data_IF_124672281139
#
_entry.id   IF_124672281139
#
_cell.length_a   1.000
_cell.length_b   1.000
_cell.length_c   1.000
_cell.angle_alpha   90.00
_cell.angle_beta   90.00
_cell.angle_gamma   90.00
#
_symmetry.space_group_name_H-M   'P 1'
#
loop_
_entity.id
_entity.type
_entity.pdbx_description
1 polymer ?
#
# COMPACT_ATOMS: atom_id res chain seq x y z
N UNK A 1 10.84 26.24 -14.07
CA UNK A 1 10.28 25.11 -13.03
C UNK A 1 9.91 25.22 -11.98
N UNK A 2 9.77 26.70 -11.04
CA UNK A 2 9.42 26.52 -9.92
C UNK A 2 7.72 26.82 -10.65
N UNK A 3 7.60 27.40 -11.77
CA UNK A 3 6.29 27.81 -11.84
C UNK A 3 5.05 26.15 -12.25
N UNK A 4 5.78 25.28 -12.85
CA UNK A 4 5.32 23.70 -13.19
C UNK A 4 5.02 23.03 -11.44
N UNK A 5 5.87 23.42 -10.69
CA UNK A 5 6.23 22.88 -9.37
C UNK A 5 3.79 23.63 -8.81
N UNK A 6 4.66 24.49 -8.66
CA UNK A 6 2.99 25.61 -8.29
C UNK A 6 1.95 24.87 -9.19
N UNK A 7 1.81 24.30 -10.21
CA UNK A 7 0.95 23.66 -10.70
C UNK A 7 0.71 22.08 -10.33
N UNK A 8 1.61 21.39 -9.62
CA UNK A 8 1.97 20.28 -9.23
C UNK A 8 2.75 19.24 -9.75
N UNK A 9 3.09 19.36 -10.85
CA UNK A 9 3.45 18.76 -11.72
C UNK A 9 5.36 18.19 -11.24
N UNK A 10 5.69 18.29 -10.05
CA UNK A 10 6.88 18.50 -9.80
C UNK A 10 7.11 19.20 -8.18
N UNK A 11 8.19 18.16 -7.29
CA UNK A 11 8.35 18.81 -6.13
C UNK A 11 9.94 19.82 -6.78
N UNK A 12 10.67 20.77 -6.32
CA UNK A 12 11.66 21.39 -6.40
C UNK A 12 12.49 21.65 -5.29
N UNK A 13 13.78 20.30 -5.56
CA UNK A 13 15.55 20.64 -4.75
C UNK A 13 16.30 21.56 -5.00
N UNK A 14 16.68 22.17 -4.33
CA UNK A 14 18.40 22.47 -4.14
C UNK A 14 19.11 22.15 -3.64
N UNK A 15 20.50 21.82 -4.29
CA UNK A 15 21.42 21.28 -3.75
C UNK A 15 22.56 22.35 -4.37
N UNK A 16 23.67 22.71 -3.43
CA UNK A 16 24.47 23.87 -3.18
C UNK A 16 25.78 23.55 -2.26
N UNK A 17 26.84 25.06 -2.52
CA UNK A 17 27.72 25.11 -1.14
C UNK A 17 27.40 26.11 -0.65
N UNK A 18 27.11 26.49 0.58
CA UNK A 18 26.86 27.62 1.44
C UNK A 18 28.21 27.52 2.38
N UNK A 19 28.97 28.62 2.52
CA UNK A 19 30.21 28.94 3.34
C UNK A 19 31.13 27.35 3.16
N UNK A 20 31.29 26.66 1.73
CA UNK A 20 31.91 25.79 1.40
C UNK A 20 31.55 23.87 2.20
N UNK A 21 30.27 24.32 3.05
CA UNK A 21 29.22 23.12 3.23
C UNK A 21 28.46 23.03 2.05
N UNK A 22 28.30 21.59 1.65
CA UNK A 22 26.88 20.63 1.18
C UNK A 22 26.01 21.34 2.06
N UNK A 23 24.86 21.65 1.11
CA UNK A 23 23.06 22.25 1.32
C UNK A 23 22.60 21.85 0.58
N UNK A 24 20.84 21.36 1.15
CA UNK A 24 19.70 21.41 0.38
C UNK A 24 18.76 21.89 1.38
N UNK A 25 18.00 22.09 0.19
CA UNK A 25 16.39 22.87 0.16
C UNK A 25 15.70 22.60 -0.63
N UNK A 26 14.22 22.08 -0.36
CA UNK A 26 13.64 21.67 -0.71
C UNK A 26 11.74 23.08 -0.83
N UNK A 27 11.35 23.24 -2.04
CA UNK A 27 10.47 24.15 -1.85
C UNK A 27 9.00 23.73 -1.31
N UNK A 28 8.93 24.71 -0.29
CA UNK A 28 7.46 24.14 0.21
C UNK A 28 6.00 24.98 -0.47
N UNK A 29 5.09 24.24 0.22
CA UNK A 29 3.76 24.98 -0.56
C UNK A 29 2.91 26.80 -0.96
N UNK A 30 4.08 27.36 0.42
CA UNK A 30 3.88 28.16 0.60
C UNK A 30 4.45 28.71 -0.28
N UNK A 31 5.50 28.42 -1.29
CA UNK A 31 6.72 29.30 -2.42
C UNK A 31 7.79 29.39 -1.38
N UNK A 32 7.97 29.26 -0.68
CA UNK A 32 9.74 29.46 0.60
C UNK A 32 10.12 28.33 0.14
N UNK A 33 11.80 28.36 0.64
CA UNK A 33 12.60 27.38 0.82
C UNK A 33 12.71 26.97 1.91
N UNK A 34 12.60 25.35 2.27
CA UNK A 34 13.12 25.20 3.40
C UNK A 34 14.59 24.51 3.45
N UNK A 35 15.41 24.99 4.15
CA UNK A 35 16.37 24.44 3.82
C UNK A 35 16.93 23.12 4.68
N UNK A 36 18.13 22.23 4.82
CA UNK A 36 18.36 20.74 5.33
C UNK A 36 18.67 21.38 6.74
N UNK A 37 18.60 22.27 7.74
CA UNK A 37 18.81 21.91 8.71
C UNK A 37 17.34 22.58 9.55
N UNK A 38 16.64 21.88 11.01
CA UNK A 38 15.41 22.21 11.41
C UNK A 38 15.27 23.12 12.07
N UNK A 39 16.25 24.14 12.82
CA UNK A 39 16.10 25.28 13.28
C UNK A 39 16.50 26.55 12.20
N UNK A 40 16.62 26.68 11.14
CA UNK A 40 16.48 27.48 10.02
C UNK A 40 15.25 27.38 9.55
N UNK A 41 15.31 29.26 9.58
CA UNK A 41 13.70 29.57 8.75
C UNK A 41 13.90 29.23 7.08
N UNK A 42 12.69 29.22 6.75
CA UNK A 42 12.45 28.97 4.89
C UNK A 42 12.75 30.48 4.49
N UNK A 43 13.23 30.06 3.40
CA UNK A 43 13.54 31.84 2.43
C UNK A 43 12.88 31.82 1.41
N UNK A 44 13.53 33.10 0.79
CA UNK A 44 12.84 33.24 -1.17
C UNK A 44 13.53 32.65 -1.96
N UNK A 45 12.73 32.33 -2.53
CA UNK A 45 13.73 32.27 -3.89
C UNK A 45 14.73 33.08 -4.51
N UNK A 46 14.00 34.45 -4.07
CA UNK A 46 15.14 35.44 -4.59
C UNK A 46 16.30 35.35 -3.93
N UNK A 47 16.08 35.22 -2.61
CA UNK A 47 17.12 35.16 -1.26
C UNK A 47 17.93 33.70 -1.78
N UNK A 48 17.58 32.76 -2.24
CA UNK A 48 18.62 31.81 -2.31
C UNK A 48 19.32 31.57 -3.68
N UNK A 49 18.33 32.29 -4.91
CA UNK A 49 19.36 33.02 -6.02
C UNK A 49 20.84 34.03 -5.58
N UNK A 50 20.34 34.90 -4.52
CA UNK A 50 20.91 35.40 -3.99
C UNK A 50 22.34 35.12 -3.59
N UNK A 51 22.24 34.10 -3.20
CA UNK A 51 23.20 33.06 -2.58
C UNK A 51 24.17 32.61 -3.15
N UNK A 52 23.51 32.22 -4.51
CA UNK A 52 24.44 31.57 -5.75
C UNK A 52 25.61 32.93 -6.38
N UNK A 53 25.28 34.12 -6.12
CA UNK A 53 25.76 34.92 -6.61
C UNK A 53 27.39 35.21 -5.94
N UNK A 54 27.51 34.74 -5.31
CA UNK A 54 28.94 34.25 -4.45
C UNK A 54 29.80 32.96 -4.88
N UNK A 55 30.86 33.41 -5.45
CA UNK A 55 31.01 32.15 -6.86
C UNK A 55 32.01 30.85 -5.55
N UNK A 56 31.83 29.80 -6.21
CA UNK A 56 31.78 28.74 -5.55
C UNK A 56 30.83 27.81 -4.62
N UNK A 57 29.85 28.95 -4.62
CA UNK A 57 28.25 28.63 -4.05
C UNK A 57 27.04 28.42 -4.81
N UNK A 58 27.14 27.42 -6.10
CA UNK A 58 26.51 27.33 -7.42
C UNK A 58 25.38 26.62 -6.71
N UNK A 59 24.10 26.85 -7.35
CA UNK A 59 22.78 26.12 -6.57
C UNK A 59 21.85 25.53 -7.77
N UNK A 60 22.26 23.98 -7.77
CA UNK A 60 21.37 23.37 -8.77
C UNK A 60 19.86 23.01 -8.42
N UNK A 61 18.97 23.57 -9.28
CA UNK A 61 17.72 23.40 -9.33
C UNK A 61 17.20 21.95 -9.56
N UNK A 62 16.44 21.42 -8.80
CA UNK A 62 15.78 20.23 -9.22
C UNK A 62 14.29 19.84 -9.83
N UNK A 63 14.06 19.32 -10.45
CA UNK A 63 12.58 18.95 -10.51
C UNK A 63 12.60 17.67 -10.25
N UNK A 64 12.29 16.90 -9.02
CA UNK A 64 11.87 15.72 -8.65
C UNK A 64 10.29 15.26 -8.78
N UNK A 65 10.11 13.71 -8.61
CA UNK A 65 8.72 13.01 -8.69
C UNK A 65 8.18 13.87 -7.25
N UNK A 66 6.62 14.63 -7.53
CA UNK A 66 5.90 14.83 -6.53
C UNK A 66 5.99 13.72 -5.37
N UNK A 67 6.32 14.47 -4.03
CA UNK A 67 6.07 14.10 -3.10
C UNK A 67 7.58 13.63 -2.37
N UNK A 68 8.64 13.48 -3.67
CA UNK A 68 10.19 13.34 -3.21
C UNK A 68 10.99 14.05 -2.46
N UNK A 69 10.30 16.02 -2.78
CA UNK A 69 10.72 17.09 -2.60
C UNK A 69 12.01 16.92 -1.39
N UNK A 70 11.48 16.58 0.13
CA UNK A 70 11.65 16.33 1.47
C UNK A 70 13.07 15.25 1.02
N UNK A 71 12.73 14.01 0.90
CA UNK A 71 13.90 12.82 0.72
C UNK A 71 15.15 13.48 -0.20
N UNK A 72 14.94 14.01 -0.50
CA UNK A 72 15.93 14.35 -1.83
C UNK A 72 16.47 15.85 -1.64
N UNK A 73 15.84 16.73 -0.87
CA UNK A 73 16.30 17.72 -0.52
C UNK A 73 16.64 18.24 0.89
N UNK A 74 16.47 17.33 1.45
CA UNK A 74 17.20 18.19 2.96
C UNK A 74 17.01 16.58 4.37
N UNK A 75 16.28 15.69 3.80
CA UNK A 75 16.18 14.88 4.69
C UNK A 75 15.94 13.18 4.18
N UNK A 76 17.02 12.58 4.09
CA UNK A 76 17.41 11.20 3.13
C UNK A 76 16.68 10.29 3.81
N UNK A 77 16.35 10.04 4.81
CA UNK A 77 15.62 9.10 5.22
C UNK A 77 14.57 9.18 5.93
N UNK A 78 14.10 10.09 6.02
CA UNK A 78 12.65 10.85 6.05
C UNK A 78 12.44 10.41 7.64
N UNK A 79 13.26 10.88 8.49
CA UNK A 79 12.91 10.55 10.19
C UNK A 79 12.57 11.46 10.90
N UNK A 80 12.28 12.75 9.88
CA UNK A 80 12.13 14.36 9.97
C UNK A 80 13.16 14.97 10.99
N UNK A 81 14.59 14.51 10.81
CA UNK A 81 16.00 15.28 11.11
C UNK A 81 16.32 15.49 10.14
N UNK A 82 16.68 16.94 9.63
CA UNK A 82 17.54 16.99 8.21
C UNK A 82 18.93 16.97 8.45
N UNK A 83 19.09 16.13 6.79
CA UNK A 83 20.58 16.20 6.65
C UNK A 83 21.52 16.46 7.29
N UNK A 84 21.97 17.94 7.27
CA UNK A 84 22.95 19.07 7.91
C UNK A 84 22.67 19.19 9.57
N UNK A 85 20.99 19.08 10.04
CA UNK A 85 21.15 19.00 11.49
C UNK A 85 21.51 17.35 11.95
N UNK A 86 21.34 16.63 11.94
CA UNK A 86 22.33 15.41 11.94
C UNK A 86 23.62 15.37 11.61
N UNK A 87 24.41 15.66 10.95
CA UNK A 87 25.39 15.91 10.19
C UNK A 87 26.32 16.64 11.50
N UNK A 88 26.02 18.03 11.78
CA UNK A 88 26.25 18.79 12.65
C UNK A 88 26.11 18.11 14.76
N UNK A 89 25.10 17.33 14.26
CA UNK A 89 25.04 16.08 16.42
C UNK A 89 25.63 15.31 15.98
N UNK A 90 26.27 14.83 14.51
CA UNK A 90 26.99 13.27 14.70
C UNK A 90 26.62 12.12 14.33
N UNK A 91 25.27 12.01 13.81
CA UNK A 91 24.29 11.49 13.43
C UNK A 91 24.50 10.99 12.02
N UNK A 92 23.78 9.57 11.73
CA UNK A 92 23.82 9.32 10.24
C UNK A 92 22.55 9.61 9.53
N UNK A 93 22.64 10.70 8.19
CA UNK A 93 21.57 10.63 7.23
C UNK A 93 20.79 9.68 6.76
N UNK A 94 21.77 8.52 6.68
CA UNK A 94 20.68 7.45 5.88
C UNK A 94 21.11 6.63 6.63
N UNK A 95 20.40 6.62 7.85
CA UNK A 95 20.29 5.88 8.55
C UNK A 95 18.81 6.32 9.72
N UNK A 96 17.48 5.63 9.64
CA UNK A 96 16.71 6.70 9.95
C UNK A 96 16.48 6.26 11.71
N UNK A 97 17.42 5.28 11.92
CA UNK A 97 17.60 5.11 13.56
C UNK A 97 18.71 5.74 14.13
N UNK A 98 19.57 6.65 13.52
CA UNK A 98 20.46 7.04 14.11
C UNK A 98 20.23 9.04 13.92
N UNK A 99 19.80 8.91 15.34
CA UNK A 99 18.85 10.27 15.71
C UNK A 99 19.73 11.19 16.08
N UNK A 100 20.28 12.38 16.33
CA UNK A 100 20.66 13.68 16.67
C UNK A 100 20.49 13.24 18.42
N UNK A 101 21.76 13.28 19.52
CA UNK A 101 21.36 12.71 20.66
C UNK A 101 21.18 14.31 21.33
N UNK A 102 20.36 13.59 22.54
CA UNK A 102 19.60 14.78 22.89
C UNK A 102 18.18 15.13 23.10
N UNK A 103 17.36 14.24 21.67
CA UNK A 103 16.32 14.97 21.67
C UNK A 103 15.50 13.04 22.44
N UNK A 104 14.62 13.09 23.80
CA UNK A 104 13.90 12.41 23.91
C UNK A 104 12.16 12.79 23.39
N UNK A 105 12.45 12.31 22.25
CA UNK A 105 10.78 12.82 21.96
C UNK A 105 9.72 11.67 21.38
N UNK A 106 8.34 11.08 21.49
CA UNK A 106 7.90 10.34 21.48
C UNK A 106 7.36 10.69 19.99
N UNK A 107 7.67 9.64 19.24
CA UNK A 107 7.15 9.72 17.54
C UNK A 107 6.00 9.58 17.72
N UNK A 108 5.17 11.10 17.25
CA UNK A 108 4.45 11.12 16.93
C UNK A 108 4.53 11.69 15.01
N UNK A 109 4.51 10.17 14.98
CA UNK A 109 4.66 9.89 13.08
C UNK A 109 3.12 10.69 12.57
N UNK A 110 3.74 11.46 11.83
CA UNK A 110 2.10 12.40 11.35
C UNK A 110 3.26 12.58 9.95
N UNK A 111 2.53 11.23 9.07
CA UNK A 111 3.53 10.63 7.83
C UNK A 111 2.47 11.28 6.92
N UNK A 112 2.13 12.82 6.09
CA UNK A 112 1.76 13.27 4.61
C UNK A 112 2.70 12.47 4.31
N UNK A 113 3.33 11.49 3.62
CA UNK A 113 3.70 10.66 2.53
C UNK A 113 2.77 11.00 1.67
N UNK A 114 2.64 11.48 0.59
CA UNK A 114 2.21 11.68 -0.76
C UNK A 114 3.16 10.45 -1.34
N UNK A 115 3.69 9.63 -0.82
CA UNK A 115 4.31 7.77 -1.34
C UNK A 115 3.48 7.60 -2.18
N UNK A 116 3.94 7.62 -4.23
CA UNK A 116 3.26 6.63 -4.81
C UNK A 116 3.64 5.43 -4.11
N UNK A 117 3.62 4.55 -3.52
CA UNK A 117 4.06 3.43 -3.48
C UNK A 117 3.27 2.51 -4.01
N UNK A 118 3.93 1.67 -4.87
CA UNK A 118 3.25 0.67 -5.73
C UNK A 118 3.52 -0.26 -3.81
N UNK A 119 2.74 -0.47 -3.53
CA UNK A 119 2.06 -1.48 -2.50
C UNK A 119 2.54 -2.64 -2.81
N UNK A 120 2.87 -2.86 -1.57
CA UNK A 120 4.61 -4.42 -2.02
C UNK A 120 3.45 -5.34 -1.12
N UNK A 121 2.52 -6.01 -2.32
CA UNK A 121 2.03 -7.64 -1.81
C UNK A 121 2.98 -8.49 -1.86
N UNK A 122 2.58 -8.55 -0.35
CA UNK A 122 3.22 -10.49 -0.23
C UNK A 122 2.03 -10.87 -0.42
N UNK A 123 2.25 -12.01 -1.63
CA UNK A 123 1.97 -13.17 -2.18
C UNK A 123 2.15 -14.39 -1.53
N UNK A 124 0.58 -14.77 -1.10
CA UNK A 124 0.16 -15.63 -0.55
C UNK A 124 -0.72 -16.63 -1.00
N UNK A 125 -0.61 -18.27 -0.70
CA UNK A 125 -0.97 -19.50 -1.38
C UNK A 125 -2.75 -19.09 -1.38
N UNK A 126 -3.25 -19.86 -2.15
CA UNK A 126 -5.01 -19.48 -2.46
C UNK A 126 -4.56 -20.81 -1.74
N UNK A 127 -5.30 -21.26 -0.65
CA UNK A 127 -5.54 -22.96 -0.33
C UNK A 127 -7.42 -23.35 -1.09
N UNK A 128 -8.10 -22.42 -0.77
CA UNK A 128 -9.44 -22.37 -1.71
C UNK A 128 -10.03 -20.90 -2.15
N UNK A 129 -10.26 -21.04 -2.84
CA UNK A 129 -11.01 -19.92 -3.55
C UNK A 129 -12.51 -20.28 -4.80
N UNK A 130 -13.47 -20.16 -4.10
CA UNK A 130 -14.99 -19.76 -5.11
C UNK A 130 -15.12 -19.27 -4.50
N UNK A 131 -16.25 -18.70 -5.84
CA UNK A 131 -17.12 -18.04 -6.40
C UNK A 131 -18.27 -18.31 -7.13
N UNK A 132 -19.30 -17.62 -6.60
CA UNK A 132 -20.66 -18.02 -7.67
C UNK A 132 -21.61 -17.02 -7.74
N UNK A 133 -22.21 -16.60 -8.69
CA UNK A 133 -23.23 -15.70 -8.95
C UNK A 133 -24.57 -16.47 -10.17
N UNK A 134 -25.65 -15.45 -10.12
CA UNK A 134 -26.12 -15.59 -10.99
C UNK A 134 -27.25 -14.83 -11.38
N UNK A 135 -27.23 -14.09 -12.56
CA UNK A 135 -27.81 -12.74 -13.21
C UNK A 135 -29.52 -12.97 -12.75
N UNK A 136 -29.78 -13.98 -12.78
CA UNK A 136 -31.26 -14.15 -12.58
C UNK A 136 -31.70 -14.17 -11.00
N UNK A 137 -31.10 -13.98 -10.43
CA UNK A 137 -30.70 -14.50 -8.67
C UNK A 137 -29.73 -13.71 -8.09
N UNK A 138 -28.97 -12.62 -8.03
CA UNK A 138 -28.27 -11.72 -7.26
C UNK A 138 -27.93 -11.82 -6.05
N UNK A 139 -29.12 -12.74 -5.34
CA UNK A 139 -29.00 -13.29 -3.76
C UNK A 139 -27.99 -14.23 -3.85
N UNK A 140 -27.93 -15.27 -4.69
CA UNK A 140 -26.90 -16.30 -4.79
C UNK A 140 -25.40 -15.94 -4.87
N UNK A 141 -24.92 -14.57 -5.06
CA UNK A 141 -23.84 -13.97 -5.04
C UNK A 141 -22.69 -15.00 -4.04
N UNK A 142 -21.32 -14.99 -4.58
CA UNK A 142 -20.91 -15.39 -3.11
C UNK A 142 -19.60 -14.97 -3.71
N UNK A 143 -18.49 -14.93 -2.58
CA UNK A 143 -17.06 -15.42 -2.17
C UNK A 143 -16.61 -15.78 -1.30
N UNK A 144 -16.12 -17.16 -1.43
CA UNK A 144 -15.35 -17.46 -0.24
C UNK A 144 -13.64 -17.93 -0.70
N UNK A 145 -12.91 -17.10 0.40
CA UNK A 145 -11.14 -17.61 0.03
C UNK A 145 -10.75 -17.72 1.55
N UNK A 146 -9.81 -18.99 1.78
CA UNK A 146 -9.33 -19.10 2.42
C UNK A 146 -7.20 -18.69 2.22
N UNK A 147 -6.47 -18.66 2.80
CA UNK A 147 -5.09 -19.17 2.42
C UNK A 147 -4.73 -19.52 3.93
N UNK A 148 -3.79 -20.39 3.84
CA UNK A 148 -3.17 -20.98 5.15
C UNK A 148 -1.56 -20.84 4.74
N UNK A 149 -0.75 -20.08 5.64
CA UNK A 149 1.05 -19.89 4.97
C UNK A 149 1.79 -20.37 5.95
N UNK A 150 1.09 -21.15 6.69
CA UNK A 150 2.58 -21.86 7.71
C UNK A 150 3.16 -23.10 7.99
N UNK A 151 3.11 -23.36 6.29
CA UNK A 151 3.90 -24.22 5.28
C UNK A 151 4.69 -22.94 4.13
N UNK A 152 3.98 -21.97 4.28
CA UNK A 152 5.30 -20.88 3.49
C UNK A 152 6.19 -20.90 3.67
N UNK A 153 7.64 -20.36 2.90
CA UNK A 153 8.56 -19.45 2.50
C UNK A 153 8.23 -18.18 3.62
N UNK A 154 8.91 -17.31 4.60
CA UNK A 154 8.72 -16.43 5.13
C UNK A 154 8.39 -14.97 4.15
N UNK A 155 8.57 -15.52 3.14
CA UNK A 155 8.20 -14.37 2.36
C UNK A 155 7.14 -13.81 2.01
N UNK A 156 6.35 -15.22 1.79
CA UNK A 156 5.16 -15.26 1.85
C UNK A 156 4.07 -15.87 2.96
N UNK A 157 4.61 -15.07 4.17
CA UNK A 157 3.69 -15.72 5.22
C UNK A 157 2.72 -14.62 5.77
N UNK A 158 1.34 -14.53 5.90
CA UNK A 158 0.39 -13.98 6.38
C UNK A 158 0.89 -13.60 8.11
N UNK A 159 1.42 -12.09 8.01
CA UNK A 159 1.86 -11.58 9.59
C UNK A 159 0.90 -10.76 9.77
N UNK A 160 0.60 -10.50 10.81
CA UNK A 160 -0.80 -9.51 10.88
C UNK A 160 -0.30 -8.21 11.54
N UNK A 161 -1.03 -7.27 11.57
CA UNK A 161 -0.63 -6.05 11.99
C UNK A 161 -0.45 -5.63 13.62
N UNK A 162 0.76 -4.98 14.52
CA UNK A 162 0.81 -5.16 15.34
C UNK A 162 -0.59 -4.79 16.40
N UNK A 163 -1.39 -5.41 17.17
CA UNK A 163 -2.43 -4.37 17.99
C UNK A 163 -1.99 -3.31 18.23
N UNK A 164 -2.73 -2.24 17.85
CA UNK A 164 -2.73 -0.96 18.28
C UNK A 164 -1.38 -0.01 17.55
N UNK A 165 -0.88 -0.32 16.74
CA UNK A 165 -0.25 -0.14 15.60
C UNK A 165 -0.73 1.07 14.75
N UNK A 166 -0.47 1.69 14.00
CA UNK A 166 -0.88 2.60 12.84
C UNK A 166 -1.74 1.66 11.69
N UNK A 167 -1.13 0.74 11.32
CA UNK A 167 -1.36 -0.48 10.55
C UNK A 167 -2.63 -1.63 11.13
N UNK A 168 -3.01 -1.29 12.71
CA UNK A 168 -4.11 -1.86 12.71
C UNK A 168 -5.67 -1.94 12.50
N UNK A 169 -6.00 -2.56 11.31
CA UNK A 169 -7.06 -2.51 10.94
C UNK A 169 -8.35 -1.92 11.73
N UNK A 170 -8.42 -2.00 13.46
CA UNK A 170 -9.42 -1.51 14.10
C UNK A 170 -9.32 -0.15 14.25
N UNK A 171 -8.56 0.80 13.82
CA UNK A 171 -7.81 1.97 14.09
C UNK A 171 -8.25 2.53 12.81
N UNK A 172 -7.30 2.11 11.36
CA UNK A 172 -7.07 2.49 10.00
C UNK A 172 -8.25 1.96 9.17
N UNK A 173 -8.91 0.64 9.48
CA UNK A 173 -9.68 0.16 8.32
C UNK A 173 -8.64 -0.77 7.41
N UNK A 174 -9.29 -1.14 6.50
CA UNK A 174 -8.53 -1.77 5.21
C UNK A 174 -9.73 -1.63 3.95
N UNK A 175 -9.24 -2.06 2.93
CA UNK A 175 -9.70 -2.55 1.66
C UNK A 175 -9.91 -3.85 1.06
N UNK A 176 -10.89 -4.13 0.66
CA UNK A 176 -10.78 -5.64 -0.04
C UNK A 176 -10.75 -5.23 -1.39
N UNK A 177 -9.86 -5.85 -2.42
CA UNK A 177 -10.36 -5.82 -3.82
C UNK A 177 -10.18 -7.30 -4.73
N UNK A 178 -11.07 -7.44 -5.12
CA UNK A 178 -11.45 -8.89 -6.11
C UNK A 178 -11.55 -8.87 -7.39
N UNK A 179 -10.88 -8.93 -8.33
CA UNK A 179 -10.88 -9.07 -9.97
C UNK A 179 -10.16 -9.94 -10.64
N UNK A 180 -10.90 -10.30 -12.06
CA UNK A 180 -10.78 -11.00 -12.90
C UNK A 180 -8.90 -10.85 -13.04
N UNK A 181 -7.74 -11.44 -12.64
CA UNK A 181 -6.58 -11.41 -13.25
C UNK A 181 -6.75 -11.92 -14.70
N UNK A 182 -7.70 -12.78 -15.20
CA UNK A 182 -7.26 -12.93 -16.53
C UNK A 182 -6.92 -12.32 -17.59
N UNK A 183 -6.77 -12.76 -19.06
CA UNK A 183 -6.19 -11.77 -19.92
C UNK A 183 -7.80 -11.20 -20.34
N UNK A 184 -7.64 -9.49 -20.79
CA UNK A 184 -9.32 -9.21 -21.82
C UNK A 184 -10.42 -8.93 -20.99
N UNK A 185 -9.91 -8.72 -19.56
CA UNK A 185 -11.53 -8.77 -18.52
C UNK A 185 -11.45 -7.54 -17.55
N UNK A 186 -12.72 -6.88 -17.33
CA UNK A 186 -12.41 -5.22 -16.49
C UNK A 186 -13.29 -5.92 -15.22
N UNK A 187 -13.59 -7.40 -14.61
CA UNK A 187 -14.58 -7.51 -13.74
C UNK A 187 -13.81 -7.28 -12.29
N UNK A 188 -14.27 -5.84 -11.52
CA UNK A 188 -13.73 -5.47 -10.08
C UNK A 188 -14.52 -5.11 -9.58
N UNK A 189 -14.07 -5.74 -8.03
CA UNK A 189 -15.08 -5.03 -6.96
C UNK A 189 -13.61 -4.57 -5.82
N UNK A 190 -14.30 -3.67 -5.27
CA UNK A 190 -13.52 -2.78 -4.15
C UNK A 190 -14.36 -2.68 -3.51
N UNK A 191 -14.31 -3.39 -1.83
CA UNK A 191 -14.85 -3.17 -0.37
C UNK A 191 -14.12 -2.08 0.23
N UNK A 192 -14.95 -0.82 0.58
CA UNK A 192 -13.96 -0.51 1.91
C UNK A 192 -14.45 -1.42 2.93
N UNK A 193 -13.27 -1.15 4.14
CA UNK A 193 -13.61 -2.31 5.58
C UNK A 193 -13.48 -1.54 6.28
N UNK A 194 -14.12 -0.33 6.53
CA UNK A 194 -14.00 0.87 7.58
C UNK A 194 -13.50 0.11 8.95
N UNK A 195 -12.88 0.75 9.48
CA UNK A 195 -11.85 0.39 10.97
C UNK A 195 -13.44 0.07 12.03
N UNK A 196 -14.64 0.95 12.04
CA UNK A 196 -16.06 0.50 12.98
C UNK A 196 -15.99 -0.63 12.73
N UNK A 197 -15.91 -1.70 12.05
CA UNK A 197 -16.66 -2.74 11.30
C UNK A 197 -15.46 -4.17 11.48
N UNK A 198 -14.33 -3.53 12.45
CA UNK A 198 -13.08 -4.56 12.80
C UNK A 198 -13.48 -5.10 14.42
N UNK A 199 -12.81 -6.14 14.76
CA UNK A 199 -12.77 -6.45 16.52
C UNK A 199 -11.65 -7.09 16.29
N UNK A 200 -10.54 -7.00 17.69
CA UNK A 200 -9.85 -8.25 17.73
C UNK A 200 -10.56 -9.42 18.28
N UNK A 201 -9.67 -10.56 17.87
CA UNK A 201 -10.20 -11.55 18.25
C UNK A 201 -8.86 -12.44 19.03
N UNK A 202 -9.01 -13.05 20.22
CA UNK A 202 -8.22 -13.50 20.50
C UNK A 202 -6.67 -12.82 21.40
N UNK A 203 -5.64 -13.70 21.10
CA UNK A 203 -4.18 -13.07 21.50
C UNK A 203 -3.60 -12.16 20.33
N UNK A 204 -4.52 -11.37 19.51
CA UNK A 204 -4.06 -11.03 18.32
C UNK A 204 -4.57 -10.74 16.76
N UNK A 205 -5.64 -11.59 16.76
CA UNK A 205 -6.26 -12.01 15.73
C UNK A 205 -7.24 -10.67 15.38
N UNK A 206 -7.82 -10.29 14.19
CA UNK A 206 -8.63 -9.33 13.80
C UNK A 206 -10.11 -10.85 13.27
N UNK A 207 -10.86 -9.83 13.23
CA UNK A 207 -12.19 -9.65 12.64
C UNK A 207 -12.98 -8.71 12.23
N UNK A 208 -13.49 -8.35 10.99
CA UNK A 208 -13.97 -7.85 10.24
C UNK A 208 -15.43 -8.35 9.83
N UNK A 209 -16.70 -8.06 10.27
CA UNK A 209 -17.96 -8.06 10.30
C UNK A 209 -18.87 -6.77 9.62
N UNK A 210 -19.21 -6.85 8.91
CA UNK A 210 -20.28 -6.23 7.98
C UNK A 210 -21.44 -6.26 8.95
N UNK A 211 -22.36 -5.21 9.43
CA UNK A 211 -23.09 -4.96 10.39
C UNK A 211 -24.56 -4.46 9.14
N UNK A 212 -24.10 -4.48 7.77
CA UNK A 212 -25.53 -4.35 7.66
C UNK A 212 -26.14 -5.43 6.72
N UNK A 213 -27.96 -5.69 6.93
CA UNK A 213 -27.99 -7.21 7.06
C UNK A 213 -28.55 -7.01 5.39
N UNK A 214 -28.30 -6.06 4.95
CA UNK A 214 -28.99 -5.75 3.28
C UNK A 214 -27.15 -5.46 2.49
N UNK A 215 -26.43 -4.94 3.24
CA UNK A 215 -24.44 -4.70 2.36
C UNK A 215 -24.38 -6.42 2.13
N UNK A 216 -23.11 -6.82 1.82
CA UNK A 216 -22.45 -7.95 1.30
C UNK A 216 -22.34 -9.35 1.59
N UNK A 217 -23.19 -9.09 3.21
CA UNK A 217 -22.51 -10.05 4.48
C UNK A 217 -21.09 -10.58 4.55
N UNK A 218 -19.76 -9.82 3.82
CA UNK A 218 -18.99 -9.56 4.54
C UNK A 218 -18.19 -9.79 5.87
N UNK A 219 -17.60 -11.10 5.48
CA UNK A 219 -16.77 -11.46 6.97
C UNK A 219 -15.24 -11.75 6.63
N UNK A 220 -14.73 -11.21 7.10
CA UNK A 220 -13.19 -11.74 7.10
C UNK A 220 -12.25 -11.79 8.76
N UNK A 221 -11.69 -12.86 8.20
CA UNK A 221 -10.41 -12.93 9.61
C UNK A 221 -9.58 -13.03 9.25
N UNK A 222 -8.45 -12.65 10.37
CA UNK A 222 -6.82 -12.37 10.16
C UNK A 222 -6.22 -12.83 11.35
N UNK A 223 -5.49 -14.07 11.39
CA UNK A 223 -4.80 -14.17 12.36
C UNK A 223 -2.89 -14.33 11.34
N UNK A 224 -1.88 -14.60 12.42
CA UNK A 224 -0.58 -15.02 11.53
C UNK A 224 -1.27 -16.67 11.01
N UNK A 225 -0.23 -16.51 9.65
CA UNK A 225 -0.77 -17.91 8.60
C UNK A 225 -1.64 -18.13 8.29
N UNK A 226 -3.04 -17.11 8.67
CA UNK A 226 -4.64 -17.61 8.08
C UNK A 226 -5.10 -16.11 8.10
N UNK A 227 -5.62 -16.19 6.46
CA UNK A 227 -6.99 -14.88 6.05
C UNK A 227 -7.99 -16.38 5.83
N UNK A 228 -8.91 -15.79 6.17
CA UNK A 228 -10.41 -16.09 5.53
C UNK A 228 -11.14 -14.94 5.01
N UNK A 229 -11.94 -14.96 3.98
CA UNK A 229 -12.88 -13.77 3.61
C UNK A 229 -14.13 -14.49 3.00
N UNK A 230 -15.24 -13.86 3.41
CA UNK A 230 -16.82 -14.51 3.03
C UNK A 230 -17.45 -13.44 2.65
N UNK A 231 -17.80 -13.51 1.27
CA UNK A 231 -19.21 -12.04 0.94
C UNK A 231 -19.97 -13.07 0.50
N UNK A 232 -21.53 -12.91 0.32
CA UNK A 232 -22.82 -13.13 -0.29
C UNK A 232 -23.64 -12.29 -0.23
N UNK A 233 -24.82 -12.15 -0.73
CA UNK A 233 -25.84 -11.69 -0.86
C UNK A 233 -25.99 -10.92 -2.21
N UNK A 234 -26.57 -9.75 -2.59
CA UNK A 234 -27.34 -9.21 -3.54
C UNK A 234 -26.20 -7.90 -3.95
N UNK A 235 -25.74 -7.25 -2.53
CA UNK A 235 -25.16 -6.41 -2.44
C UNK A 235 -23.55 -6.98 -2.78
N UNK A 236 -23.15 -7.96 -2.78
CA UNK A 236 -21.80 -8.63 -3.73
C UNK A 236 -21.39 -8.05 -4.68
N UNK A 237 -20.44 -6.70 -5.22
CA UNK A 237 -20.90 -6.44 -6.63
C UNK A 237 -19.99 -7.44 -7.65
N UNK A 238 -19.14 -8.61 -7.07
CA UNK A 238 -18.45 -9.08 -8.07
C UNK A 238 -19.13 -10.12 -8.97
N UNK A 239 -19.35 -9.98 -10.69
CA UNK A 239 -20.30 -10.81 -11.48
C UNK A 239 -19.36 -11.91 -11.88
N UNK A 240 -19.88 -12.92 -12.34
CA UNK A 240 -19.36 -13.84 -13.46
C UNK A 240 -20.29 -14.42 -14.40
N UNK A 241 -19.96 -13.30 -15.32
CA UNK A 241 -21.08 -13.26 -16.61
C UNK A 241 -20.01 -13.69 -17.44
N UNK A 242 -18.74 -13.54 -17.58
CA UNK A 242 -17.80 -13.59 -18.71
C UNK A 242 -18.26 -15.46 -18.85
N UNK A 243 -17.21 -15.37 -20.61
CA UNK A 243 -17.40 -17.15 -20.54
C UNK A 243 -16.63 -17.97 -20.13
N UNK A 244 -15.57 -17.61 -19.17
CA UNK A 244 -14.55 -18.43 -18.57
C UNK A 244 -13.32 -17.03 -17.73
N UNK A 245 -13.18 -16.82 -16.90
CA UNK A 245 -12.71 -16.39 -15.79
C UNK A 245 -11.31 -16.48 -15.95
N UNK A 246 -10.45 -17.99 -15.65
CA UNK A 246 -9.09 -18.91 -16.24
C UNK A 246 -8.62 -18.13 -14.91
N UNK A 247 -8.74 -16.79 -14.37
CA UNK A 247 -7.88 -16.63 -12.57
C UNK A 247 -8.72 -15.35 -12.20
N UNK A 248 -8.68 -15.69 -10.95
CA UNK A 248 -9.22 -14.29 -10.19
C UNK A 248 -8.38 -14.04 -8.73
N UNK A 249 -7.69 -13.43 -8.67
CA UNK A 249 -7.43 -12.74 -8.01
C UNK A 249 -7.96 -12.02 -6.73
N UNK A 250 -7.22 -11.97 -5.00
CA UNK A 250 -7.77 -11.07 -4.27
C UNK A 250 -6.83 -10.22 -3.89
N UNK A 251 -6.88 -9.58 -3.00
CA UNK A 251 -6.11 -8.70 -2.44
C UNK A 251 -6.62 -7.87 -1.68
N UNK A 252 -6.25 -8.25 0.12
CA UNK A 252 -6.41 -7.35 1.41
C UNK A 252 -5.37 -6.74 1.50
N UNK A 253 -5.85 -5.29 1.63
CA UNK A 253 -4.83 -4.30 2.09
C UNK A 253 -5.58 -3.50 3.47
N UNK A 254 -4.72 -3.46 4.66
CA UNK A 254 -5.59 -2.91 5.73
C UNK A 254 -4.51 -2.08 6.48
N UNK A 255 -4.73 -1.18 7.54
CA UNK A 255 -3.94 -0.08 8.01
C UNK A 255 -3.73 0.76 7.15
N UNK A 256 -2.59 1.76 7.36
CA UNK A 256 -1.77 2.55 6.52
C UNK A 256 -1.31 1.96 5.21
N UNK A 257 -1.59 0.64 4.51
CA UNK A 257 -0.95 0.35 3.50
C UNK A 257 -0.17 -1.04 3.43
N UNK A 258 1.03 -0.75 4.52
CA UNK A 258 2.07 -1.50 4.56
C UNK A 258 2.06 -3.16 4.49
N UNK A 259 0.77 -4.00 5.13
CA UNK A 259 0.02 -4.93 5.45
C UNK A 259 -0.47 -5.15 4.02
N UNK A 260 -0.61 -5.82 2.92
CA UNK A 260 -0.80 -5.90 1.69
C UNK A 260 -0.65 -7.38 1.57
N UNK A 261 -1.13 -8.28 0.99
CA UNK A 261 -1.62 -9.52 1.14
C UNK A 261 -2.05 -9.76 -0.73
N UNK A 262 -1.99 -10.80 -1.19
CA UNK A 262 -2.44 -10.67 -2.58
C UNK A 262 -1.96 -12.15 -3.00
N UNK A 263 -3.33 -12.67 -3.94
CA UNK A 263 -3.35 -14.29 -4.16
C UNK A 263 -4.17 -14.47 -5.73
N UNK A 264 -3.66 -15.11 -6.25
CA UNK A 264 -4.38 -15.16 -7.68
C UNK A 264 -4.63 -16.92 -8.26
N UNK A 265 -5.35 -17.31 -7.88
CA UNK A 265 -5.49 -18.82 -8.22
C UNK A 265 -6.08 -19.16 -9.94
N UNK A 266 -5.73 -19.86 -10.44
CA UNK A 266 -6.13 -20.59 -12.16
C UNK A 266 -7.54 -21.22 -11.98
N UNK A 267 -8.76 -21.38 -12.47
CA UNK A 267 -9.34 -21.69 -12.49
C UNK A 267 -9.08 -23.29 -12.14
N UNK A 268 -9.59 -24.53 -11.32
CA UNK A 268 -9.44 -25.79 -11.21
C UNK A 268 -9.93 -26.83 -12.21
N UNK A 269 -8.59 -27.35 -12.85
CA UNK A 269 -9.12 -28.70 -13.53
C UNK A 269 -9.56 -29.70 -13.18
N UNK A 270 -10.55 -30.64 -13.67
CA UNK A 270 -11.00 -31.82 -13.44
C UNK A 270 -11.49 -32.58 -14.10
N UNK A 271 -11.79 -33.94 -13.88
CA UNK A 271 -13.00 -34.52 -14.41
C UNK A 271 -12.08 -35.39 -15.44
N UNK A 272 -12.00 -36.46 -16.42
CA UNK A 272 -11.61 -37.06 -17.64
C UNK A 272 -11.98 -37.16 -18.56
N UNK A 273 -11.91 -36.94 -19.68
CA UNK A 273 -10.58 -35.82 -19.71
C UNK A 273 -10.68 -35.10 -18.97
N UNK A 274 -9.51 -34.33 -18.99
CA UNK A 274 -9.04 -32.71 -17.85
C UNK A 274 -9.70 -31.69 -18.23
N UNK A 275 -10.45 -31.04 -17.68
CA UNK A 275 -11.18 -29.80 -17.82
C UNK A 275 -11.65 -28.94 -17.06
N UNK A 276 -11.56 -27.41 -17.62
CA UNK A 276 -11.78 -26.63 -16.15
C UNK A 276 -13.45 -26.26 -16.52
N UNK A 277 -14.26 -26.78 -17.74
CA UNK A 277 -15.39 -26.41 -17.73
C UNK A 277 -16.65 -26.65 -16.47
N UNK A 278 -16.70 -27.37 -15.72
CA UNK A 278 -16.93 -27.57 -14.17
C UNK A 278 -16.85 -26.93 -13.41
N UNK A 279 -16.13 -25.87 -13.20
CA UNK A 279 -15.57 -24.84 -12.47
C UNK A 279 -15.31 -23.51 -12.79
N UNK A 280 -15.36 -23.33 -14.14
CA UNK A 280 -15.06 -21.88 -14.59
C UNK A 280 -16.09 -22.06 -15.97
N UNK A 281 -17.27 -21.18 -15.66
CA UNK A 281 -18.09 -20.43 -16.61
C UNK A 281 -18.88 -19.61 -15.86
N UNK A 282 -19.94 -18.87 -16.75
CA UNK A 282 -20.93 -18.26 -16.44
C UNK A 282 -21.33 -18.21 -15.27
N UNK A 283 -21.36 -17.84 -14.04
CA UNK A 283 -22.18 -18.18 -12.74
C UNK A 283 -21.01 -18.96 -11.99
N UNK A 284 -20.27 -19.21 -11.85
CA UNK A 284 -19.23 -20.00 -11.10
C UNK A 284 -17.61 -19.91 -11.41
N UNK A 285 -16.94 -20.20 -10.48
CA UNK A 285 -15.57 -19.96 -10.75
C UNK A 285 -14.85 -20.76 -9.56
N UNK A 286 -14.27 -21.84 -9.09
CA UNK A 286 -13.36 -22.60 -8.17
C UNK A 286 -12.06 -22.76 -8.81
N UNK A 287 -11.50 -21.82 -8.09
CA UNK A 287 -9.95 -21.81 -8.27
C UNK A 287 -9.20 -22.94 -7.67
N UNK A 288 -8.37 -23.53 -8.68
CA UNK A 288 -7.40 -24.73 -7.92
C UNK A 288 -6.78 -25.23 -6.59
N UNK A 289 -6.95 -25.30 -5.86
CA UNK A 289 -6.84 -25.75 -4.28
C UNK A 289 -4.92 -25.84 -3.66
N UNK A 290 -4.69 -25.02 -2.88
CA UNK A 290 -3.37 -25.13 -2.57
C UNK A 290 -2.82 -24.17 -3.57
N UNK A 291 -3.08 -23.28 -4.66
CA UNK A 291 -2.44 -22.73 -5.29
C UNK A 291 -1.22 -21.82 -5.02
N UNK A 292 0.07 -22.09 -5.05
CA UNK A 292 1.14 -22.00 -4.60
C UNK A 292 1.40 -20.06 -4.69
N UNK A 293 1.96 -18.66 -3.95
CA UNK A 293 1.97 -18.29 -3.84
C UNK A 293 2.52 -17.53 -5.38
N UNK A 294 2.18 -16.75 -5.65
CA UNK A 294 2.98 -15.98 -6.68
C UNK A 294 4.70 -15.72 -7.06
N UNK A 295 5.85 -15.46 -7.45
CA UNK A 295 6.88 -14.46 -7.14
C UNK A 295 6.97 -13.35 -6.28
N UNK A 296 7.93 -13.02 -5.61
CA UNK A 296 7.75 -11.87 -4.94
C UNK A 296 7.10 -10.90 -5.78
N UNK A 297 6.55 -9.85 -4.53
CA UNK A 297 5.86 -8.76 -5.24
C UNK A 297 5.24 -9.00 -6.52
N UNK A 298 4.75 -9.93 -7.25
CA UNK A 298 3.94 -10.57 -8.15
C UNK A 298 2.60 -10.14 -8.24
N UNK A 299 2.25 -9.77 -7.41
CA UNK A 299 0.83 -9.33 -7.95
C UNK A 299 -0.05 -8.82 -8.57
N UNK A 300 -0.94 -9.76 -9.66
CA UNK A 300 -1.46 -9.32 -11.34
C UNK A 300 -1.64 -8.06 -10.75
N UNK A 301 -1.47 -6.94 -11.93
CA UNK A 301 -2.31 -6.04 -12.29
C UNK A 301 -3.85 -5.57 -12.12
N UNK A 302 -4.30 -4.62 -11.73
CA UNK A 302 -5.77 -4.20 -11.59
C UNK A 302 -6.15 -4.26 -13.17
N UNK A 303 -7.01 -4.46 -13.73
CA UNK A 303 -7.33 -4.48 -15.11
C UNK A 303 -7.94 -3.16 -15.58
#
# INVERSE_FOLDING_TARGET
>A
MIARAAGGECDVTVKGLLGGSARGWYRRADGLFQSDRNDEAPISDATLRGQAAVAGQERTYTCVPPGSGIRVGVDRDEDGFFDRTELDQGSDPADPLSVPAGVTTTVTVTTTSTTTTTLFFVTIRATSLTLADSATNPSRRKLSFKSSTSQDDSNHRIVRPNPGSPDDPTISGGTLTVYNSGIRTTDLVVVPLPASNWSRVGVGGYRYRDPDPSGPKLRLSMTNDKLSVHASGASWGYTLDEPLQRRVAVRLTVGLGVFSWCSDAPAKVSGSPPTTAPNDHAGRFAGFRNTPPLGIGKCPPLP
#
